data_IF_070369789255
#
_entry.id   IF_070369789255
#
_cell.length_a   1.000
_cell.length_b   1.000
_cell.length_c   1.000
_cell.angle_alpha   90.00
_cell.angle_beta   90.00
_cell.angle_gamma   90.00
#
_symmetry.space_group_name_H-M   'P 1'
#
loop_
_entity.id
_entity.type
_entity.pdbx_description
1 polymer ?
#
# COMPACT_ATOMS: atom_id res chain seq x y z
N UNK A 1 -34.24 1.80 2.67
CA UNK A 1 -34.18 3.51 2.16
C UNK A 1 -33.76 4.40 3.08
N UNK A 2 -34.32 4.64 3.93
CA UNK A 2 -33.31 5.55 5.10
C UNK A 2 -32.24 5.73 5.95
N UNK A 3 -31.57 4.29 5.60
CA UNK A 3 -30.23 4.29 6.54
C UNK A 3 -29.45 4.78 5.29
N UNK A 4 -29.74 4.07 4.32
CA UNK A 4 -29.00 4.97 3.31
C UNK A 4 -28.39 6.45 3.46
N UNK A 5 -29.67 6.43 2.90
CA UNK A 5 -29.53 8.19 3.28
C UNK A 5 -28.82 9.20 3.87
N UNK A 6 -29.09 8.58 5.00
CA UNK A 6 -28.28 8.89 6.59
C UNK A 6 -26.95 8.82 6.51
N UNK A 7 -26.34 7.82 5.73
CA UNK A 7 -25.23 7.14 5.85
C UNK A 7 -24.10 8.36 4.40
N UNK A 8 -24.88 8.24 3.48
CA UNK A 8 -24.30 9.18 2.52
C UNK A 8 -24.45 10.95 2.76
N UNK A 9 -25.46 11.12 3.64
CA UNK A 9 -25.23 12.67 3.99
C UNK A 9 -24.39 13.14 5.35
N UNK A 10 -23.93 11.71 6.13
CA UNK A 10 -22.58 11.61 6.76
C UNK A 10 -21.37 11.55 6.35
N UNK A 11 -21.33 11.25 4.99
CA UNK A 11 -19.69 10.90 3.90
C UNK A 11 -19.94 12.28 3.57
N UNK A 12 -20.95 13.05 3.04
CA UNK A 12 -20.66 14.53 2.53
C UNK A 12 -20.49 15.21 3.40
N UNK A 13 -20.98 15.01 4.41
CA UNK A 13 -20.60 16.21 6.28
C UNK A 13 -19.17 16.04 6.45
N UNK A 14 -18.68 14.68 6.21
CA UNK A 14 -17.09 14.48 6.45
C UNK A 14 -16.19 14.89 5.20
N UNK A 15 -16.91 14.95 3.99
CA UNK A 15 -15.80 15.58 2.79
C UNK A 15 -15.87 16.55 3.00
N UNK A 16 -17.00 17.33 3.09
CA UNK A 16 -16.85 18.79 3.28
C UNK A 16 -16.11 19.53 4.06
N UNK A 17 -16.24 18.69 5.97
CA UNK A 17 -15.20 19.13 6.92
C UNK A 17 -13.89 19.33 6.51
N UNK A 18 -13.48 18.14 5.66
CA UNK A 18 -11.74 17.74 5.56
C UNK A 18 -11.74 18.97 4.19
N UNK A 19 -12.07 18.85 3.23
CA UNK A 19 -12.22 19.87 2.11
C UNK A 19 -11.34 21.28 2.73
N UNK A 20 -12.76 21.44 3.44
CA UNK A 20 -12.45 23.12 4.35
C UNK A 20 -11.54 23.15 5.07
N UNK A 21 -10.35 22.11 5.36
CA UNK A 21 -9.61 22.71 6.43
C UNK A 21 -8.61 23.03 5.95
N UNK A 22 -7.64 24.67 6.70
CA UNK A 22 -6.90 25.19 6.24
C UNK A 22 -5.66 24.58 6.48
N UNK A 23 -4.81 23.57 5.99
CA UNK A 23 -3.71 23.03 6.01
C UNK A 23 -2.92 23.84 5.33
N UNK A 24 -1.55 24.21 5.41
CA UNK A 24 -0.54 24.61 4.67
C UNK A 24 0.08 23.71 3.98
N UNK A 25 1.27 24.12 3.03
CA UNK A 25 2.08 23.07 2.63
C UNK A 25 2.47 22.38 3.88
N UNK A 26 3.67 23.29 4.99
CA UNK A 26 4.20 22.77 5.86
C UNK A 26 3.89 21.60 6.17
N UNK A 27 2.35 22.17 7.26
CA UNK A 27 1.58 21.53 7.95
C UNK A 27 1.34 20.00 7.34
N UNK A 28 1.45 20.23 6.01
CA UNK A 28 0.73 18.55 5.17
C UNK A 28 1.99 17.84 4.61
N UNK A 29 3.26 18.02 4.76
CA UNK A 29 4.43 18.05 4.91
C UNK A 29 4.88 16.90 5.96
N UNK A 30 4.51 17.85 7.26
CA UNK A 30 4.81 16.84 8.88
C UNK A 30 4.07 16.23 9.15
N UNK A 31 2.66 16.38 8.53
CA UNK A 31 2.40 15.35 8.90
C UNK A 31 2.03 13.73 7.91
N UNK A 32 2.17 14.20 6.66
CA UNK A 32 2.59 13.11 6.10
C UNK A 32 3.94 12.26 6.66
N UNK A 33 4.74 13.29 6.65
CA UNK A 33 6.41 12.27 7.10
C UNK A 33 5.83 11.80 8.70
N UNK A 34 5.25 12.38 9.33
CA UNK A 34 4.98 11.72 10.53
C UNK A 34 4.47 10.10 10.79
N UNK A 35 3.37 9.63 9.36
CA UNK A 35 2.81 8.92 9.07
C UNK A 35 4.02 7.90 8.73
N UNK A 36 4.34 8.52 7.72
CA UNK A 36 5.63 7.50 6.80
C UNK A 36 6.82 7.51 8.07
N UNK A 37 7.11 7.66 8.74
CA UNK A 37 8.45 7.30 9.51
C UNK A 37 7.56 6.28 10.86
N UNK A 38 6.34 6.57 11.34
CA UNK A 38 5.79 5.43 12.10
C UNK A 38 5.06 4.14 11.20
N UNK A 39 5.25 4.47 10.06
CA UNK A 39 4.97 2.83 9.35
C UNK A 39 6.16 2.49 9.25
N UNK A 40 7.37 2.84 8.87
CA UNK A 40 8.31 2.48 8.57
C UNK A 40 8.86 1.79 10.18
N UNK A 41 8.74 2.67 11.77
CA UNK A 41 8.95 2.21 12.82
C UNK A 41 8.28 0.93 12.98
N UNK A 42 7.10 0.98 12.71
CA UNK A 42 6.28 -0.70 12.63
C UNK A 42 6.95 -1.51 11.75
N UNK A 43 7.18 -1.61 10.34
CA UNK A 43 8.13 -2.57 9.52
C UNK A 43 9.13 -2.78 10.25
N UNK A 44 10.26 -2.11 11.37
CA UNK A 44 11.37 -2.46 11.59
C UNK A 44 10.94 -3.29 12.96
N UNK A 45 9.71 -2.87 13.73
CA UNK A 45 9.43 -3.51 15.07
C UNK A 45 8.99 -5.14 14.88
N UNK A 46 8.63 -5.50 13.47
CA UNK A 46 8.18 -6.39 13.01
C UNK A 46 9.24 -7.34 11.94
N UNK A 47 9.95 -6.80 11.84
CA UNK A 47 11.19 -7.21 10.97
C UNK A 47 12.70 -6.50 11.07
N UNK A 48 13.37 -6.48 12.22
CA UNK A 48 14.52 -5.63 12.48
C UNK A 48 15.77 -6.13 10.93
N UNK A 49 15.77 -7.09 11.01
CA UNK A 49 16.97 -7.56 9.63
C UNK A 49 17.19 -6.93 8.42
N UNK A 50 16.41 -6.10 7.90
CA UNK A 50 16.13 -5.19 6.84
C UNK A 50 16.49 -3.52 6.94
N UNK A 51 17.14 -3.64 8.16
CA UNK A 51 17.33 -1.82 8.44
C UNK A 51 18.71 -1.77 7.87
N UNK A 52 18.82 -1.24 6.50
CA UNK A 52 20.22 -0.13 5.95
C UNK A 52 19.41 1.39 5.82
N UNK A 53 20.11 2.26 7.09
CA UNK A 53 20.67 3.18 7.01
C UNK A 53 20.20 4.21 5.84
N UNK A 54 20.68 3.79 5.31
CA UNK A 54 21.24 4.09 3.01
C UNK A 54 19.97 4.24 2.45
N UNK A 55 19.22 3.13 2.61
CA UNK A 55 17.70 3.04 2.04
C UNK A 55 16.70 3.45 2.77
N UNK A 56 16.89 3.23 4.12
CA UNK A 56 15.73 4.08 5.34
C UNK A 56 15.41 5.63 5.43
N UNK A 57 16.29 6.52 5.18
CA UNK A 57 16.17 7.63 5.36
C UNK A 57 16.09 8.60 3.98
N UNK A 58 16.32 8.20 3.06
CA UNK A 58 15.71 8.82 1.76
C UNK A 58 14.64 7.98 0.95
N UNK A 59 15.13 6.54 0.62
CA UNK A 59 14.40 5.87 -0.14
C UNK A 59 12.79 5.56 0.31
N UNK A 60 13.07 4.85 1.16
CA UNK A 60 11.51 4.76 1.92
C UNK A 60 10.49 6.13 2.08
N UNK A 61 10.65 7.28 2.54
CA UNK A 61 10.26 8.28 2.59
C UNK A 61 10.02 9.31 1.27
N UNK A 62 11.19 9.02 0.29
CA UNK A 62 10.89 9.64 -1.25
C UNK A 62 9.74 8.48 -1.78
N UNK A 63 10.08 7.27 -1.55
CA UNK A 63 9.17 6.23 -2.66
C UNK A 63 7.76 6.68 -2.30
N UNK A 64 7.36 6.81 -0.93
CA UNK A 64 6.05 6.94 -0.45
C UNK A 64 5.34 8.06 -0.76
N UNK A 65 6.69 9.49 -0.96
CA UNK A 65 5.75 10.75 -1.28
C UNK A 65 5.89 10.37 -3.11
N UNK A 66 6.62 10.27 -3.00
CA UNK A 66 6.17 9.77 -5.06
C UNK A 66 4.83 9.31 -5.31
N UNK A 67 4.59 8.26 -4.73
CA UNK A 67 3.35 7.33 -4.24
C UNK A 67 2.59 7.94 -4.17
N UNK A 68 2.27 8.97 -3.44
CA UNK A 68 1.55 9.74 -2.95
C UNK A 68 1.08 10.59 -3.71
N UNK A 69 1.96 11.42 -4.48
CA UNK A 69 1.79 12.93 -5.52
C UNK A 69 1.19 11.98 -6.26
N UNK A 70 2.19 10.75 -7.25
CA UNK A 70 0.74 10.35 -8.37
C UNK A 70 -0.03 10.00 -8.38
N UNK A 71 -0.92 9.40 -6.80
CA UNK A 71 -2.21 9.35 -6.48
C UNK A 71 -2.76 10.34 -6.71
N UNK A 72 -2.32 11.43 -5.98
CA UNK A 72 -3.31 12.95 -6.32
C UNK A 72 -2.87 13.13 -7.66
N UNK A 73 -2.17 13.16 -8.13
CA UNK A 73 -1.96 13.67 -9.52
C UNK A 73 -3.01 13.01 -10.62
N UNK A 74 -2.85 11.61 -10.41
CA UNK A 74 -4.25 10.34 -11.04
C UNK A 74 -5.82 10.82 -10.67
N UNK A 75 -5.68 11.21 -9.42
CA UNK A 75 -7.43 11.54 -9.14
C UNK A 75 -7.53 13.03 -9.69
N UNK A 76 -6.47 13.90 -9.76
CA UNK A 76 -6.04 14.98 -10.27
C UNK A 76 -7.13 15.02 -11.54
N UNK A 77 -6.30 14.15 -12.50
CA UNK A 77 -6.96 14.00 -13.98
C UNK A 77 -8.52 13.46 -13.74
N UNK A 78 -8.31 12.23 -13.76
CA UNK A 78 -10.16 11.92 -13.36
C UNK A 78 -10.78 12.63 -12.83
N UNK A 79 -11.00 13.24 -11.72
CA UNK A 79 -11.97 14.09 -11.02
C UNK A 79 -12.12 15.56 -11.96
N UNK A 80 -11.20 15.98 -12.26
CA UNK A 80 -10.61 17.95 -12.90
C UNK A 80 -11.16 18.46 -11.79
N UNK A 81 -10.91 17.93 -10.38
CA UNK A 81 -11.45 18.72 -9.03
C UNK A 81 -9.99 19.25 -8.97
N UNK A 82 -10.22 20.62 -8.09
CA UNK A 82 -9.06 21.98 -8.05
C UNK A 82 -7.60 20.59 -6.74
N UNK A 83 -6.62 20.75 -7.21
CA UNK A 83 -5.55 19.97 -6.61
C UNK A 83 -5.66 19.88 -5.30
N UNK A 84 -5.76 21.42 -4.71
CA UNK A 84 -5.68 21.67 -3.32
C UNK A 84 -6.89 20.95 -2.52
N UNK A 85 -7.85 20.79 -3.13
CA UNK A 85 -9.05 19.99 -2.74
C UNK A 85 -8.77 18.67 -2.35
N UNK A 86 -8.23 17.97 -3.47
CA UNK A 86 -7.65 16.30 -3.80
C UNK A 86 -6.43 16.33 -2.53
N UNK A 87 -5.56 17.13 -3.01
CA UNK A 87 -4.51 16.82 -1.70
C UNK A 87 -5.04 16.64 -0.34
N UNK A 88 -5.69 17.88 0.00
CA UNK A 88 -6.40 17.31 1.34
C UNK A 88 -6.93 16.61 2.20
N UNK A 89 -7.88 16.01 0.86
CA UNK A 89 -8.95 14.81 1.36
C UNK A 89 -7.68 13.75 1.57
N UNK A 90 -6.82 13.73 0.37
CA UNK A 90 -5.79 12.45 0.17
C UNK A 90 -4.97 12.49 1.73
N UNK A 91 -4.31 13.56 2.22
CA UNK A 91 -3.79 13.40 3.32
C UNK A 91 -4.89 12.59 4.15
N UNK A 92 -5.78 12.38 4.63
CA UNK A 92 -6.97 12.11 5.36
C UNK A 92 -6.70 10.56 5.23
N UNK A 93 -6.29 9.91 4.32
CA UNK A 93 -5.90 8.66 3.57
C UNK A 93 -4.77 8.27 3.81
N UNK A 94 -3.41 9.18 4.30
CA UNK A 94 -2.28 8.43 4.92
C UNK A 94 -2.61 7.45 6.20
N UNK A 95 -3.39 7.81 7.03
CA UNK A 95 -3.29 6.13 7.74
C UNK A 95 -4.07 5.29 7.13
N UNK A 96 -4.09 5.04 6.14
CA UNK A 96 -4.23 3.73 5.60
C UNK A 96 -2.93 3.46 4.78
N UNK A 97 -1.81 4.04 4.67
CA UNK A 97 -0.65 3.80 4.87
C UNK A 97 0.29 2.99 6.14
N UNK A 98 -0.31 2.72 7.18
CA UNK A 98 -0.14 1.45 8.24
C UNK A 98 -1.01 0.46 8.48
N UNK A 99 -2.15 0.70 7.67
CA UNK A 99 -2.41 -0.71 7.18
C UNK A 99 -1.76 -1.94 7.42
N UNK A 100 -0.83 -2.21 6.35
CA UNK A 100 -0.26 -3.12 6.40
C UNK A 100 0.83 -3.47 7.17
N UNK A 101 1.61 -2.90 8.29
CA UNK A 101 2.20 -3.10 9.40
C UNK A 101 1.04 -3.30 10.47
N UNK A 102 0.17 -2.56 10.39
CA UNK A 102 -0.81 -3.16 11.54
C UNK A 102 -1.61 -3.85 11.82
N UNK A 103 -2.06 -4.77 10.28
CA UNK A 103 -2.54 -5.65 10.14
C UNK A 103 -1.58 -6.99 10.45
N UNK A 104 -0.29 -6.63 10.07
CA UNK A 104 0.68 -7.67 10.34
C UNK A 104 0.96 -7.90 11.69
N UNK A 105 0.86 -6.99 12.60
CA UNK A 105 1.00 -6.80 13.94
C UNK A 105 -0.11 -7.64 14.60
N UNK A 106 -1.24 -7.12 14.57
CA UNK A 106 -2.81 -8.06 14.74
C UNK A 106 -2.69 -9.44 14.40
N UNK A 107 -3.21 -9.42 13.14
CA UNK A 107 -3.34 -10.98 12.88
C UNK A 107 -2.21 -11.85 12.13
N UNK A 108 -1.18 -11.67 12.64
CA UNK A 108 -0.40 -12.67 11.81
C UNK A 108 1.05 -12.66 12.99
N UNK A 109 0.60 -11.76 13.95
CA UNK A 109 1.22 -11.41 15.37
C UNK A 109 3.10 -11.34 15.15
N UNK A 110 3.57 -10.35 14.02
CA UNK A 110 4.75 -10.15 13.65
C UNK A 110 5.52 -11.95 12.59
N UNK A 111 4.87 -12.96 12.71
CA UNK A 111 5.42 -14.06 12.23
C UNK A 111 5.34 -14.06 10.96
N UNK A 112 4.41 -13.27 9.90
CA UNK A 112 3.93 -13.73 8.62
C UNK A 112 4.76 -12.41 8.03
N UNK A 113 5.18 -12.05 6.70
CA UNK A 113 4.93 -11.48 5.65
C UNK A 113 5.98 -10.94 5.12
N UNK A 114 6.81 -10.17 6.18
CA UNK A 114 8.36 -9.59 5.14
C UNK A 114 9.22 -10.36 4.45
N UNK A 115 9.54 -11.13 4.72
CA UNK A 115 9.97 -12.70 3.74
C UNK A 115 9.44 -12.28 2.45
N UNK A 116 8.06 -12.52 2.72
CA UNK A 116 7.19 -12.95 1.62
C UNK A 116 7.51 -11.48 0.07
N UNK A 117 7.01 -10.49 0.67
CA UNK A 117 7.01 -9.43 0.23
C UNK A 117 8.35 -9.01 -0.15
N UNK A 118 9.10 -8.96 0.02
CA UNK A 118 10.85 -8.98 -0.51
C UNK A 118 11.60 -10.09 -0.67
N UNK A 119 10.67 -11.41 -1.15
CA UNK A 119 10.67 -11.87 -1.82
C UNK A 119 10.15 -11.46 -3.18
N UNK A 120 8.97 -11.38 -3.36
CA UNK A 120 8.35 -11.01 -4.40
C UNK A 120 9.31 -9.97 -4.90
N UNK A 121 9.16 -8.92 -4.31
CA UNK A 121 10.04 -7.42 -4.82
C UNK A 121 11.53 -8.27 -5.40
N UNK A 122 12.08 -9.07 -4.82
CA UNK A 122 13.04 -9.83 -6.07
C UNK A 122 13.00 -10.51 -7.03
N UNK A 123 11.37 -10.95 -6.90
CA UNK A 123 11.15 -11.83 -7.89
C UNK A 123 10.78 -10.92 -9.30
N UNK A 124 10.32 -9.69 -9.13
CA UNK A 124 10.16 -8.94 -9.55
C UNK A 124 11.12 -8.42 -10.36
N UNK A 125 12.46 -8.48 -11.13
CA UNK A 125 13.07 -8.23 -11.83
C UNK A 125 13.34 -7.05 -12.89
N UNK A 126 11.22 -7.02 -13.32
CA UNK A 126 11.81 -5.67 -14.07
C UNK A 126 9.88 -5.54 -14.11
N UNK A 127 9.62 -4.10 -14.99
CA UNK A 127 8.43 -3.55 -15.05
C UNK A 127 7.58 -4.42 -15.89
N UNK A 128 8.51 -5.80 -16.52
CA UNK A 128 7.44 -6.81 -17.43
C UNK A 128 6.80 -7.86 -16.13
N UNK A 129 7.36 -7.93 -15.16
CA UNK A 129 6.91 -8.96 -14.25
C UNK A 129 5.82 -8.69 -13.30
N UNK A 130 5.64 -7.18 -12.75
CA UNK A 130 4.34 -6.13 -12.70
C UNK A 130 3.73 -6.22 -13.34
N UNK A 131 3.82 -6.22 -14.97
CA UNK A 131 2.30 -6.26 -15.53
C UNK A 131 1.76 -7.60 -15.65
N UNK A 132 2.43 -8.86 -15.79
CA UNK A 132 2.46 -9.85 -15.37
C UNK A 132 1.34 -10.33 -14.77
N UNK A 133 1.97 -9.70 -13.54
CA UNK A 133 1.43 -10.26 -11.62
C UNK A 133 -0.67 -9.55 -12.04
N UNK A 134 0.16 -8.58 -12.25
CA UNK A 134 -1.28 -6.91 -12.87
C UNK A 134 -2.12 -8.09 -13.59
N UNK A 135 -1.80 -8.56 -14.64
CA UNK A 135 -2.99 -8.99 -15.46
C UNK A 135 -3.31 -10.63 -15.29
N UNK A 136 -2.33 -11.35 -14.51
CA UNK A 136 -2.61 -12.71 -14.11
C UNK A 136 -3.55 -12.26 -12.87
N UNK A 137 -3.53 -10.94 -12.07
CA UNK A 137 -4.33 -11.07 -11.22
C UNK A 137 -6.17 -10.21 -11.35
N UNK A 138 -6.23 -9.71 -12.49
CA UNK A 138 -7.11 -9.73 -13.27
C UNK A 138 -7.85 -10.40 -14.21
N UNK A 139 -7.46 -11.20 -14.05
CA UNK A 139 -7.77 -12.65 -15.26
C UNK A 139 -8.02 -13.74 -14.32
N UNK A 140 -7.78 -13.94 -13.18
CA UNK A 140 -7.49 -15.17 -12.25
C UNK A 140 -7.80 -14.54 -10.88
N UNK A 141 -8.20 -13.46 -10.55
CA UNK A 141 -8.54 -12.88 -8.99
C UNK A 141 -7.13 -13.24 -7.67
N UNK A 142 -7.47 -13.21 -6.61
CA UNK A 142 -6.49 -13.24 -6.00
C UNK A 142 -5.54 -14.87 -6.24
N UNK A 143 -5.93 -15.98 -7.06
CA UNK A 143 -5.36 -17.12 -7.38
C UNK A 143 -4.05 -16.49 -8.38
N UNK A 144 -4.22 -15.79 -8.81
CA UNK A 144 -3.72 -14.99 -10.28
C UNK A 144 -1.95 -14.63 -9.11
N UNK A 145 -1.92 -14.35 -8.16
CA UNK A 145 -0.99 -13.69 -7.28
C UNK A 145 -0.20 -14.87 -6.90
N UNK A 146 -0.85 -16.56 -6.66
CA UNK A 146 -0.09 -17.72 -6.47
C UNK A 146 0.33 -18.27 -7.13
N UNK A 147 -0.32 -18.33 -8.67
CA UNK A 147 0.77 -18.77 -9.72
C UNK A 147 1.84 -18.52 -10.29
N UNK A 148 2.46 -17.06 -9.88
CA UNK A 148 3.30 -16.52 -10.13
C UNK A 148 4.83 -16.76 -9.21
N UNK A 149 4.55 -17.94 -8.05
CA UNK A 149 5.18 -18.90 -7.05
C UNK A 149 5.95 -19.66 -7.60
N UNK A 150 5.10 -20.95 -8.28
CA UNK A 150 4.92 -21.89 -9.14
C UNK A 150 5.95 -22.15 -10.48
N UNK A 151 6.22 -21.09 -11.17
CA UNK A 151 6.77 -21.12 -12.16
C UNK A 151 8.02 -20.72 -12.23
N UNK A 152 8.40 -20.20 -10.71
CA UNK A 152 10.33 -19.41 -10.42
C UNK A 152 10.77 -20.49 -9.77
N UNK A 153 10.16 -21.57 -9.08
CA UNK A 153 10.62 -22.71 -8.23
C UNK A 153 10.95 -23.87 -9.20
N UNK A 154 11.85 -24.20 -9.36
CA UNK A 154 12.30 -25.07 -10.51
C UNK A 154 11.31 -26.03 -10.45
N UNK A 155 11.77 -26.88 -11.86
CA UNK A 155 10.66 -28.02 -11.99
C UNK A 155 10.26 -29.21 -11.05
N UNK A 156 11.35 -29.16 -10.63
CA UNK A 156 11.29 -30.26 -9.18
C UNK A 156 10.48 -29.40 -7.84
N UNK A 157 9.62 -28.71 -7.99
CA UNK A 157 9.07 -28.07 -6.09
C UNK A 157 7.56 -28.32 -6.93
N UNK A 158 7.14 -28.19 -8.03
CA UNK A 158 6.15 -28.39 -8.17
C UNK A 158 5.43 -30.11 -8.10
N UNK A 159 6.14 -31.22 -8.08
CA UNK A 159 5.81 -32.29 -8.01
C UNK A 159 5.22 -32.24 -6.51
N UNK A 160 6.75 -31.89 -5.82
CA UNK A 160 6.54 -31.93 -3.99
C UNK A 160 5.01 -31.58 -3.63
N UNK A 161 5.02 -29.92 -3.81
CA UNK A 161 3.62 -29.63 -3.67
C UNK A 161 2.46 -30.28 -3.72
N UNK A 162 2.45 -31.63 -4.61
CA UNK A 162 0.94 -32.23 -5.17
C UNK A 162 0.96 -33.19 -4.42
N UNK A 163 2.12 -33.94 -3.80
CA UNK A 163 1.90 -35.09 -2.92
C UNK A 163 1.19 -34.98 -1.51
N UNK A 164 1.58 -33.32 -1.00
CA UNK A 164 0.97 -33.44 -0.04
C UNK A 164 -0.26 -32.51 0.49
N UNK A 165 -0.92 -32.72 -1.01
CA UNK A 165 -2.66 -32.50 -1.29
C UNK A 165 -3.31 -33.67 -1.81
N UNK A 166 -3.06 -34.31 -2.03
CA UNK A 166 -4.05 -35.44 -2.67
C UNK A 166 -3.37 -36.93 -1.83
#
# INVERSE_FOLDING_TARGET
MKIFQKINSLVCQLIDKLENQKIDVIGWLVVFFCFVFIRIFLENLISPALFKWQFFFLHGPAFYLFSFLFFILLLYFLTKEKIEKITRISLWLAPLLLLPPILELIVFRGRMVVSRYTEFAGWVAGMRDIFRVFLNFILFGSKGLLYFGSLFSGPGKLLNDFKDVF
#
